data_IF_602954954637
#
_entry.id   IF_602954954637
#
_cell.length_a   1.000
_cell.length_b   1.000
_cell.length_c   1.000
_cell.angle_alpha   90.00
_cell.angle_beta   90.00
_cell.angle_gamma   90.00
#
_symmetry.space_group_name_H-M   'P 1'
#
loop_
_entity.id
_entity.type
_entity.pdbx_description
1 polymer ?
#
# COMPACT_ATOMS: atom_id res chain seq x y z
N UNK A 1 -53.40 -3.55 -24.11
CA UNK A 1 -52.64 -3.36 -25.10
C UNK A 1 -50.96 -2.90 -24.75
N UNK A 2 -50.52 -4.06 -24.79
CA UNK A 2 -48.74 -4.86 -24.82
C UNK A 2 -48.23 -3.39 -25.56
N UNK A 3 -47.56 -2.76 -24.49
CA UNK A 3 -46.63 -1.69 -25.44
C UNK A 3 -45.48 -2.49 -25.53
N UNK A 4 -45.11 -2.65 -26.99
CA UNK A 4 -43.74 -3.46 -27.56
C UNK A 4 -42.58 -2.66 -26.85
N UNK A 5 -42.04 -3.23 -26.14
CA UNK A 5 -40.58 -3.01 -25.60
C UNK A 5 -39.55 -3.04 -26.73
N UNK A 6 -39.75 -3.63 -27.97
CA UNK A 6 -38.67 -3.83 -28.68
C UNK A 6 -38.34 -2.77 -29.56
N UNK A 7 -38.89 -1.59 -29.81
CA UNK A 7 -38.07 -0.06 -29.69
C UNK A 7 -37.62 0.80 -28.80
N UNK A 8 -37.65 0.51 -27.89
CA UNK A 8 -36.81 1.03 -26.59
C UNK A 8 -35.57 0.32 -26.25
N UNK A 9 -36.24 -0.58 -26.09
CA UNK A 9 -34.53 -1.91 -25.87
C UNK A 9 -33.48 -1.69 -27.40
N UNK A 10 -34.17 -1.75 -28.49
CA UNK A 10 -33.42 -1.15 -29.78
C UNK A 10 -32.62 -0.15 -29.13
N UNK A 11 -32.97 1.42 -28.84
CA UNK A 11 -32.44 2.32 -28.68
C UNK A 11 -31.59 2.34 -27.80
N UNK A 12 -31.89 1.83 -26.12
CA UNK A 12 -30.85 1.34 -25.69
C UNK A 12 -29.57 0.48 -26.39
N UNK A 13 -29.63 -0.38 -26.89
CA UNK A 13 -28.39 -1.50 -27.78
C UNK A 13 -27.78 -0.62 -28.36
N UNK A 14 -28.33 -0.03 -29.03
CA UNK A 14 -27.64 1.38 -30.02
C UNK A 14 -27.06 2.41 -29.66
N UNK A 15 -27.88 2.99 -27.97
CA UNK A 15 -26.82 3.80 -27.47
C UNK A 15 -25.62 3.45 -26.44
N UNK A 16 -25.77 2.10 -26.00
CA UNK A 16 -24.73 1.29 -25.48
C UNK A 16 -23.06 1.32 -25.93
N UNK A 17 -24.19 0.63 -27.48
CA UNK A 17 -23.13 0.55 -28.22
C UNK A 17 -21.95 1.75 -28.68
N UNK A 18 -22.85 2.75 -29.09
CA UNK A 18 -22.29 3.67 -29.58
C UNK A 18 -21.04 4.52 -28.16
N UNK A 19 -21.85 4.43 -27.26
CA UNK A 19 -21.03 4.44 -25.66
C UNK A 19 -19.53 3.86 -25.88
N UNK A 20 -19.78 2.63 -25.57
CA UNK A 20 -18.98 2.08 -25.62
C UNK A 20 -17.51 2.07 -26.93
N UNK A 21 -17.96 2.30 -28.17
CA UNK A 21 -17.52 2.96 -29.33
C UNK A 21 -16.74 3.81 -29.02
N UNK A 22 -17.42 4.99 -28.64
CA UNK A 22 -16.70 6.32 -28.82
C UNK A 22 -15.69 5.92 -27.07
N UNK A 23 -16.02 5.30 -26.46
CA UNK A 23 -15.09 5.39 -25.14
C UNK A 23 -13.78 4.42 -25.80
N UNK A 24 -13.90 3.25 -26.73
CA UNK A 24 -13.10 2.62 -27.03
C UNK A 24 -11.90 3.39 -28.04
N UNK A 25 -12.32 4.25 -28.93
CA UNK A 25 -11.85 4.79 -29.87
C UNK A 25 -11.51 6.42 -29.82
N UNK A 26 -12.17 7.15 -28.97
CA UNK A 26 -12.29 8.64 -28.55
C UNK A 26 -11.28 9.19 -27.49
N UNK A 27 -11.40 8.28 -26.56
CA UNK A 27 -10.81 8.59 -25.13
C UNK A 27 -9.34 8.01 -25.15
N UNK A 28 -8.93 8.57 -25.92
CA UNK A 28 -6.80 8.67 -25.46
C UNK A 28 -6.92 9.07 -24.10
N UNK A 29 -6.87 7.90 -22.67
CA UNK A 29 -6.52 8.16 -21.57
C UNK A 29 -4.62 8.24 -21.23
N UNK A 30 -4.91 9.79 -21.01
CA UNK A 30 -3.24 9.49 -20.82
C UNK A 30 -2.60 9.18 -19.52
N UNK A 31 -2.45 8.20 -19.29
CA UNK A 31 -1.20 7.58 -18.42
C UNK A 31 -0.15 8.36 -17.76
N UNK A 32 -0.65 9.47 -16.72
CA UNK A 32 0.17 10.22 -15.91
C UNK A 32 0.47 9.60 -14.91
N UNK A 33 1.66 9.52 -14.99
CA UNK A 33 2.88 8.68 -14.02
C UNK A 33 3.56 9.46 -13.02
N UNK A 34 2.76 10.61 -12.52
CA UNK A 34 2.84 11.47 -11.59
C UNK A 34 2.22 10.64 -10.22
N UNK A 35 3.07 10.28 -8.93
CA UNK A 35 2.96 9.50 -8.20
C UNK A 35 2.41 10.71 -7.04
N UNK A 36 1.32 10.07 -6.16
CA UNK A 36 1.37 11.93 -5.30
C UNK A 36 2.10 11.16 -3.47
N UNK A 37 3.40 10.36 -3.84
CA UNK A 37 4.45 10.24 -2.69
C UNK A 37 5.86 9.55 -3.91
N UNK A 38 6.32 9.97 -2.97
CA UNK A 38 8.36 9.60 -2.99
C UNK A 38 8.47 8.45 -2.79
N UNK A 39 8.73 7.90 -3.96
CA UNK A 39 9.22 6.31 -3.56
C UNK A 39 10.38 5.91 -2.41
N UNK A 40 10.31 6.77 -1.14
CA UNK A 40 11.48 6.82 -0.51
C UNK A 40 10.84 7.51 0.70
N UNK A 41 11.38 6.74 1.95
CA UNK A 41 11.12 6.78 3.30
C UNK A 41 12.28 7.30 3.93
N UNK A 42 11.98 8.66 4.81
CA UNK A 42 13.13 9.33 5.38
C UNK A 42 13.73 8.31 6.48
N UNK A 43 15.20 8.42 6.77
CA UNK A 43 16.13 7.89 7.21
C UNK A 43 15.49 7.70 9.17
N UNK A 44 15.67 9.26 9.17
CA UNK A 44 15.18 9.87 10.31
C UNK A 44 14.26 10.42 10.49
N UNK A 45 13.61 10.64 11.38
CA UNK A 45 11.92 11.62 11.97
C UNK A 45 12.66 11.78 13.42
N UNK A 46 11.75 12.55 14.06
CA UNK A 46 11.09 12.71 15.48
C UNK A 46 11.11 11.41 15.84
N UNK A 47 11.68 10.93 16.89
CA UNK A 47 10.76 9.69 17.54
C UNK A 47 11.40 8.68 16.61
N UNK A 48 11.75 8.47 15.46
CA UNK A 48 12.06 7.17 15.03
C UNK A 48 12.91 7.37 14.03
N UNK A 49 14.32 6.28 13.98
CA UNK A 49 14.65 5.56 13.32
C UNK A 49 14.58 5.12 12.27
N UNK A 50 14.44 5.17 10.84
CA UNK A 50 14.38 4.06 9.53
C UNK A 50 15.28 3.82 8.99
N UNK A 51 14.84 2.22 8.63
CA UNK A 51 16.07 1.11 8.02
C UNK A 51 15.46 0.09 6.96
N UNK A 52 15.84 1.08 6.08
CA UNK A 52 15.26 0.43 5.05
C UNK A 52 15.83 -1.16 4.20
N UNK A 53 14.68 -1.84 4.18
CA UNK A 53 14.99 -3.27 3.63
C UNK A 53 15.09 -3.30 2.21
N UNK A 54 15.94 -4.76 2.03
CA UNK A 54 16.47 -4.70 0.63
C UNK A 54 16.51 -6.56 0.51
N UNK A 55 15.86 -7.03 -0.67
CA UNK A 55 15.58 -8.68 -0.74
C UNK A 55 16.57 -9.53 -1.63
N UNK A 56 17.32 -10.70 -1.13
CA UNK A 56 17.89 -11.06 -1.73
C UNK A 56 16.97 -11.78 -2.82
N UNK A 57 17.29 -12.29 -4.02
CA UNK A 57 16.41 -13.17 -4.40
C UNK A 57 17.29 -14.33 -5.55
N UNK A 58 18.12 -14.48 -4.64
CA UNK A 58 18.96 -16.04 -5.04
C UNK A 58 18.27 -17.08 -4.90
N UNK A 59 17.80 -18.24 -5.66
CA UNK A 59 16.82 -19.15 -5.22
C UNK A 59 17.92 -20.37 -4.50
N UNK A 60 18.95 -20.27 -4.72
CA UNK A 60 19.85 -21.50 -4.03
C UNK A 60 20.57 -21.34 -2.80
N UNK A 61 20.66 -19.63 -2.63
CA UNK A 61 21.69 -19.57 -1.32
C UNK A 61 20.89 -18.89 -0.10
N UNK A 62 19.93 -17.92 -1.11
CA UNK A 62 18.87 -16.55 -0.11
C UNK A 62 17.60 -17.16 -0.01
N UNK A 63 16.98 -16.65 -1.00
CA UNK A 63 15.35 -17.08 -1.04
C UNK A 63 15.05 -18.40 -1.44
N UNK A 64 15.66 -19.26 -0.67
CA UNK A 64 15.43 -20.94 -0.92
C UNK A 64 13.67 -21.24 -0.73
N UNK A 65 13.08 -21.65 -0.98
CA UNK A 65 11.67 -22.42 -0.84
C UNK A 65 10.71 -20.98 -0.59
N UNK A 66 10.93 -19.81 -1.17
CA UNK A 66 10.62 -18.14 -1.32
C UNK A 66 10.68 -18.05 -0.19
N UNK A 67 12.05 -17.87 0.51
CA UNK A 67 11.92 -17.85 2.16
C UNK A 67 12.22 -16.15 2.20
N UNK A 68 11.67 -14.92 2.96
CA UNK A 68 12.40 -13.61 2.49
C UNK A 68 13.42 -13.55 3.30
N UNK A 69 14.47 -13.66 2.14
CA UNK A 69 16.17 -13.14 2.41
C UNK A 69 16.08 -11.38 2.37
N UNK A 70 15.97 -11.01 3.60
CA UNK A 70 16.14 -9.16 3.95
C UNK A 70 17.30 -8.93 4.86
N UNK A 71 17.88 -7.93 4.03
CA UNK A 71 18.64 -7.05 4.75
C UNK A 71 18.53 -6.01 5.12
N UNK A 72 18.86 -5.27 5.95
CA UNK A 72 18.62 -3.65 6.17
C UNK A 72 19.97 -3.13 5.76
N UNK A 73 19.77 -1.86 5.03
CA UNK A 73 20.97 -1.15 4.22
C UNK A 73 21.40 -0.82 5.43
N UNK A 74 21.35 -0.29 6.42
CA UNK A 74 22.92 0.30 7.45
C UNK A 74 23.52 -1.30 7.80
N UNK A 75 22.79 -2.39 7.71
CA UNK A 75 24.05 -3.54 8.19
C UNK A 75 25.31 -4.06 6.71
N UNK A 76 24.63 -3.26 5.23
CA UNK A 76 25.29 -3.61 3.90
C UNK A 76 26.19 -2.79 3.74
N UNK A 77 27.91 -3.28 3.73
CA UNK A 77 28.49 -2.72 3.48
C UNK A 77 28.50 -1.74 1.73
N UNK A 78 27.89 -2.90 0.89
CA UNK A 78 27.26 -1.85 -0.42
C UNK A 78 25.97 -1.98 -0.84
N UNK A 79 24.89 -0.85 -0.66
CA UNK A 79 23.39 -1.03 -0.59
C UNK A 79 22.72 -2.12 -1.12
N UNK A 80 23.34 -2.11 -2.12
CA UNK A 80 22.22 -3.20 -3.56
C UNK A 80 23.20 -4.30 -3.78
N UNK A 81 23.70 -5.05 -2.80
CA UNK A 81 24.59 -6.19 -3.05
C UNK A 81 24.79 -7.28 -2.06
N UNK A 82 24.31 -8.17 -1.95
CA UNK A 82 23.92 -9.24 -1.26
C UNK A 82 25.48 -10.29 -0.36
N UNK A 83 24.82 -9.98 0.75
CA UNK A 83 26.64 -9.80 1.46
C UNK A 83 26.87 -11.68 1.50
N UNK A 84 25.82 -12.48 1.38
CA UNK A 84 25.91 -13.80 0.94
C UNK A 84 26.74 -14.30 -0.22
N UNK A 85 25.62 -13.77 -1.12
CA UNK A 85 25.88 -14.54 -2.38
C UNK A 85 26.37 -13.61 -3.70
N UNK A 86 26.50 -11.92 -2.81
CA UNK A 86 27.51 -11.02 -4.22
C UNK A 86 26.20 -10.75 -5.12
N UNK A 87 24.91 -11.27 -5.34
CA UNK A 87 23.78 -10.80 -6.35
C UNK A 87 23.20 -9.62 -5.77
N UNK A 88 22.51 -8.76 -6.74
CA UNK A 88 21.96 -7.79 -6.76
C UNK A 88 21.02 -7.44 -5.44
N UNK A 89 20.72 -6.89 -4.60
CA UNK A 89 19.34 -6.75 -3.77
C UNK A 89 17.58 -6.21 -4.36
N UNK A 90 17.01 -6.23 -3.83
CA UNK A 90 15.87 -5.64 -4.53
C UNK A 90 15.35 -4.87 -3.73
N UNK A 91 13.92 -4.28 -3.91
CA UNK A 91 13.05 -3.31 -2.64
C UNK A 91 11.80 -4.02 -2.16
N UNK A 92 11.73 -5.41 -3.13
CA UNK A 92 10.44 -6.10 -2.70
C UNK A 92 11.10 -7.72 -2.22
N UNK A 93 10.66 -8.33 -2.04
CA UNK A 93 10.71 -10.24 -1.88
C UNK A 93 10.89 -10.52 -3.06
N UNK A 94 11.02 -11.94 -3.66
CA UNK A 94 10.85 -12.61 -4.25
C UNK A 94 9.65 -13.24 -4.85
N UNK A 95 9.27 -13.86 -3.80
CA UNK A 95 7.26 -14.00 -3.95
C UNK A 95 6.43 -12.42 -5.00
N UNK A 96 6.90 -11.71 -4.14
CA UNK A 96 6.28 -10.23 -4.33
C UNK A 96 6.14 -9.87 -5.66
N UNK A 97 8.03 -9.67 -6.46
CA UNK A 97 8.58 -9.60 -7.87
C UNK A 97 7.89 -10.12 -8.66
N UNK A 98 7.18 -11.68 -8.58
CA UNK A 98 6.82 -12.49 -9.40
C UNK A 98 5.33 -13.05 -9.63
N UNK A 99 4.59 -12.00 -8.52
CA UNK A 99 3.08 -12.04 -8.25
C UNK A 99 2.79 -11.02 -8.85
N UNK A 100 3.82 -10.02 -8.93
CA UNK A 100 3.22 -8.42 -9.09
C UNK A 100 3.82 -7.78 -10.49
N UNK A 101 2.74 -6.92 -11.43
CA UNK A 101 3.31 -6.27 -12.72
C UNK A 101 4.61 -5.75 -12.50
N UNK A 102 5.17 -5.96 -13.48
CA UNK A 102 6.59 -5.85 -13.79
C UNK A 102 7.23 -4.68 -13.31
N UNK A 103 5.77 -3.14 -13.73
CA UNK A 103 6.67 -2.07 -13.00
C UNK A 103 5.70 -1.49 -11.76
N UNK A 104 5.29 -2.38 -11.06
CA UNK A 104 4.96 -1.88 -9.73
C UNK A 104 6.16 -1.53 -8.81
N UNK A 105 5.90 -0.64 -7.96
CA UNK A 105 7.53 -0.12 -7.42
C UNK A 105 7.05 -0.80 -5.38
N UNK A 106 8.16 -1.09 -5.13
CA UNK A 106 8.07 -1.46 -3.80
C UNK A 106 9.46 -0.71 -2.67
N UNK A 107 8.94 0.22 -1.98
CA UNK A 107 9.79 0.28 -1.18
C UNK A 107 9.41 -0.42 0.66
N UNK A 108 10.33 -0.71 1.23
CA UNK A 108 9.93 -1.40 2.83
C UNK A 108 11.07 -0.99 3.82
N UNK A 109 10.80 -0.55 5.16
CA UNK A 109 11.69 -0.10 5.83
C UNK A 109 10.94 -0.25 7.27
N UNK A 110 11.69 -0.61 8.60
CA UNK A 110 11.90 -1.07 9.65
C UNK A 110 12.00 0.23 10.25
N UNK A 111 11.00 0.93 10.72
CA UNK A 111 11.23 2.07 12.00
C UNK A 111 10.94 1.77 13.43
N UNK A 112 12.23 2.09 14.31
CA UNK A 112 12.70 1.94 15.51
C UNK A 112 12.34 3.21 16.14
N UNK A 113 11.72 3.44 17.12
CA UNK A 113 11.93 4.45 18.56
C UNK A 113 11.98 4.24 19.56
N UNK A 114 12.87 5.34 20.21
CA UNK A 114 13.45 5.31 21.56
C UNK A 114 13.55 4.44 22.38
N UNK A 115 12.43 3.98 22.86
CA UNK A 115 11.35 2.72 23.73
C UNK A 115 11.28 1.45 23.00
N UNK A 116 12.33 1.30 22.09
CA UNK A 116 12.57 0.25 21.18
C UNK A 116 11.10 -0.74 20.59
N UNK A 117 9.50 0.31 20.67
CA UNK A 117 8.71 0.08 19.82
C UNK A 117 9.05 -0.39 18.14
N UNK A 118 8.78 -1.41 17.57
CA UNK A 118 9.24 -1.50 16.07
C UNK A 118 7.69 -1.71 15.45
N UNK A 119 7.97 -0.78 14.04
CA UNK A 119 6.88 -0.75 13.08
C UNK A 119 7.89 -1.05 11.98
N UNK A 120 7.14 -1.93 11.13
CA UNK A 120 7.50 -2.18 9.22
C UNK A 120 6.62 -1.24 8.88
N UNK A 121 6.79 -0.70 7.56
CA UNK A 121 6.17 0.34 6.69
C UNK A 121 6.60 -0.25 5.36
N UNK A 122 5.52 -0.13 4.58
CA UNK A 122 5.82 0.06 3.40
C UNK A 122 4.71 0.97 2.42
N UNK A 123 6.01 1.43 1.08
CA UNK A 123 5.32 1.84 -0.10
C UNK A 123 5.23 1.27 -1.03
N UNK A 124 3.56 1.04 -1.71
CA UNK A 124 3.48 -0.33 -2.97
C UNK A 124 2.49 1.26 -3.98
N UNK A 125 3.29 1.32 -4.81
CA UNK A 125 2.80 2.28 -5.85
C UNK A 125 2.53 1.14 -7.30
N UNK A 126 1.03 1.42 -7.72
CA UNK A 126 0.30 0.77 -8.73
C UNK A 126 1.43 0.77 -9.97
N UNK A 127 1.60 0.00 -10.67
CA UNK A 127 1.82 -0.02 -12.11
C UNK A 127 0.90 0.16 -13.16
N UNK A 128 0.46 0.00 -14.09
CA UNK A 128 0.25 0.01 -15.22
C UNK A 128 -1.14 -0.90 -14.76
N UNK A 129 -1.19 -2.18 -14.47
CA UNK A 129 -2.19 -3.05 -14.63
C UNK A 129 -2.93 -2.86 -13.27
N UNK A 130 -3.95 -3.13 -12.91
CA UNK A 130 -5.15 -2.45 -11.98
C UNK A 130 -4.88 -3.59 -10.78
N UNK A 131 -4.60 -4.74 -10.18
CA UNK A 131 -4.10 -5.73 -9.76
C UNK A 131 -3.24 -5.42 -8.72
N UNK A 132 -2.48 -4.28 -9.38
CA UNK A 132 -0.80 -4.25 -8.51
C UNK A 132 -0.99 -4.08 -7.16
N UNK A 133 -1.87 -3.33 -6.72
CA UNK A 133 -2.46 -3.26 -5.27
C UNK A 133 -3.87 -4.11 -5.26
N UNK A 134 -4.08 -4.84 -4.43
CA UNK A 134 -5.36 -5.59 -3.72
C UNK A 134 -6.06 -5.20 -2.30
N UNK A 135 -6.77 -5.69 -1.70
CA UNK A 135 -7.25 -5.69 -0.51
C UNK A 135 -6.20 -6.07 0.26
N UNK A 136 -6.27 -5.60 1.69
CA UNK A 136 -5.03 -6.15 2.63
C UNK A 136 -5.13 -7.32 2.90
N UNK A 137 -6.59 -7.15 3.33
CA UNK A 137 -7.44 -8.66 3.92
C UNK A 137 -7.21 -10.10 2.92
N UNK A 138 -6.79 -9.32 2.08
CA UNK A 138 -6.74 -11.10 1.29
C UNK A 138 -5.35 -11.53 1.60
N UNK A 139 -4.45 -10.47 1.28
CA UNK A 139 -2.93 -11.23 1.99
C UNK A 139 -2.84 -11.81 3.27
N UNK A 140 -3.32 -10.81 4.31
CA UNK A 140 -3.08 -11.36 5.88
C UNK A 140 -3.98 -12.54 5.72
N UNK A 141 -4.74 -12.80 5.29
CA UNK A 141 -5.52 -14.49 5.42
C UNK A 141 -4.56 -15.18 4.60
N UNK A 142 -4.21 -14.81 3.62
CA UNK A 142 -3.22 -15.85 2.84
C UNK A 142 -2.46 -16.18 3.71
N UNK A 143 -1.63 -15.60 4.70
CA UNK A 143 -0.31 -15.47 5.29
C UNK A 143 -0.74 -15.89 6.37
N UNK A 144 -2.04 -16.61 7.02
CA UNK A 144 -2.51 -17.42 8.02
C UNK A 144 -2.80 -16.45 9.20
N UNK A 145 -3.22 -14.88 9.09
CA UNK A 145 -3.18 -14.40 10.14
C UNK A 145 -5.43 -14.89 10.26
N UNK A 146 -5.63 -14.36 11.13
CA UNK A 146 -7.09 -14.29 12.02
C UNK A 146 -7.41 -12.88 11.66
N UNK A 147 -8.47 -12.63 11.11
CA UNK A 147 -8.63 -10.67 11.17
C UNK A 147 -9.75 -10.99 12.21
N UNK A 148 -9.07 -10.01 13.36
CA UNK A 148 -9.68 -9.59 14.47
C UNK A 148 -11.10 -8.43 14.76
N UNK A 149 -10.60 -7.58 13.75
CA UNK A 149 -11.10 -6.11 13.43
C UNK A 149 -10.98 -5.49 12.52
N UNK A 150 -11.64 -4.59 12.06
CA UNK A 150 -11.57 -3.37 11.35
C UNK A 150 -11.99 -1.98 11.19
N UNK A 151 -11.20 -0.83 11.90
CA UNK A 151 -11.95 0.79 12.00
C UNK A 151 -11.20 1.71 10.83
N UNK A 152 -11.53 2.96 11.17
CA UNK A 152 -11.29 3.86 10.76
C UNK A 152 -10.31 4.40 12.20
N UNK A 153 -9.12 4.79 12.00
CA UNK A 153 -8.20 5.75 13.00
C UNK A 153 -8.15 6.99 12.19
N UNK A 154 -8.59 8.11 13.01
CA UNK A 154 -8.16 9.38 12.27
C UNK A 154 -7.05 10.23 13.23
N UNK A 155 -5.65 10.63 11.84
CA UNK A 155 -4.31 10.73 12.57
C UNK A 155 -4.71 12.43 12.67
N UNK A 156 -4.65 13.30 13.42
CA UNK A 156 -4.67 14.59 13.32
C UNK A 156 -2.90 14.93 12.66
N UNK A 157 -3.18 16.37 11.72
CA UNK A 157 -1.96 16.15 10.70
C UNK A 157 -1.62 17.85 10.98
N UNK A 158 -1.11 18.54 11.17
CA UNK A 158 -0.57 19.94 11.81
C UNK A 158 -0.99 21.03 10.01
N UNK A 159 -1.65 21.52 10.17
CA UNK A 159 -1.96 22.24 8.72
C UNK A 159 -3.02 22.11 8.27
N UNK A 160 -4.03 20.51 8.53
CA UNK A 160 -4.64 20.39 7.83
C UNK A 160 -5.82 19.63 8.24
N UNK A 161 -6.60 18.91 7.27
CA UNK A 161 -8.05 17.87 7.97
C UNK A 161 -7.20 16.70 8.74
N UNK A 162 -7.57 16.02 9.55
CA UNK A 162 -7.19 14.44 9.64
C UNK A 162 -6.96 13.26 8.89
N UNK A 163 -5.79 12.82 8.83
CA UNK A 163 -5.97 11.73 7.72
C UNK A 163 -6.64 10.29 8.25
N UNK A 164 -7.61 9.62 7.73
CA UNK A 164 -8.42 8.37 8.06
C UNK A 164 -6.85 7.70 7.34
N UNK A 165 -7.08 6.75 8.37
CA UNK A 165 -6.30 5.28 8.44
C UNK A 165 -6.85 4.14 8.21
N UNK A 166 -7.03 2.89 7.50
CA UNK A 166 -7.82 1.94 8.03
C UNK A 166 -6.34 1.27 8.94
N UNK A 167 -7.25 0.78 10.35
CA UNK A 167 -6.40 -0.13 10.91
C UNK A 167 -7.30 -1.50 11.00
N UNK A 168 -6.53 -2.59 10.54
CA UNK A 168 -7.10 -4.18 10.75
C UNK A 168 -6.34 -4.74 11.72
N UNK A 169 -7.09 -5.27 12.97
CA UNK A 169 -6.70 -6.16 14.25
C UNK A 169 -6.08 -7.69 13.51
N UNK A 170 -5.15 -7.98 14.09
CA UNK A 170 -4.99 -9.13 13.12
C UNK A 170 -3.99 -10.07 14.50
N UNK A 171 -4.49 -11.62 14.46
CA UNK A 171 -3.85 -12.35 15.39
C UNK A 171 -3.50 -14.22 14.39
N UNK A 172 -2.66 -14.34 15.42
CA UNK A 172 -2.46 -15.01 14.57
C UNK A 172 -1.58 -16.45 15.72
N UNK A 173 -1.67 -18.01 15.28
CA UNK A 173 -1.49 -18.78 16.69
C UNK A 173 -0.45 -19.60 16.23
N UNK A 174 1.38 -19.27 16.94
CA UNK A 174 2.17 -20.24 16.61
C UNK A 174 2.12 -21.58 17.21
N UNK A 175 2.56 -22.58 16.70
CA UNK A 175 2.92 -24.07 17.45
C UNK A 175 4.57 -23.97 17.86
N UNK A 176 4.49 -23.37 19.35
CA UNK A 176 5.82 -24.23 19.82
C UNK A 176 6.03 -25.34 20.25
N UNK A 177 7.64 -25.29 20.37
CA UNK A 177 7.17 -26.96 21.44
C UNK A 177 6.67 -27.02 22.92
N UNK A 178 6.27 -25.95 23.16
CA UNK A 178 5.93 -25.48 24.89
C UNK A 178 4.21 -25.62 24.42
N UNK A 179 3.79 -25.45 23.39
CA UNK A 179 1.91 -24.95 22.78
C UNK A 179 2.26 -24.23 22.03
N UNK A 180 0.65 -23.59 21.97
CA UNK A 180 0.43 -22.87 21.51
C UNK A 180 0.52 -21.56 21.47
N UNK A 181 1.20 -20.35 20.75
CA UNK A 181 0.93 -19.05 21.50
C UNK A 181 0.76 -18.06 20.11
N UNK A 182 -0.25 -17.18 21.01
CA UNK A 182 -1.08 -16.24 20.24
C UNK A 182 0.00 -15.16 19.77
N UNK A 183 -0.43 -14.75 18.62
CA UNK A 183 0.36 -13.30 18.09
C UNK A 183 -0.44 -12.39 17.90
N UNK A 184 -0.12 -11.13 18.78
CA UNK A 184 -1.13 -10.14 17.95
C UNK A 184 -0.56 -9.15 17.18
N UNK A 185 -0.63 -8.20 16.56
CA UNK A 185 -0.69 -7.48 15.11
C UNK A 185 -1.63 -6.57 14.55
N UNK A 186 -0.92 -5.30 14.55
CA UNK A 186 -1.95 -4.36 13.74
C UNK A 186 -1.86 -4.33 12.30
N UNK A 187 -2.53 -3.96 11.16
CA UNK A 187 -2.15 -3.57 9.89
C UNK A 187 -2.97 -2.30 9.70
N UNK A 188 -2.17 -1.22 9.73
CA UNK A 188 -2.80 0.21 9.45
C UNK A 188 -2.55 0.56 7.80
N UNK A 189 -3.21 1.05 7.34
CA UNK A 189 -2.92 1.58 5.11
C UNK A 189 -3.87 2.36 4.80
N UNK A 190 -3.82 3.07 4.54
CA UNK A 190 -4.13 4.30 3.16
C UNK A 190 -3.96 4.34 1.89
N UNK A 191 -4.83 4.48 1.26
CA UNK A 191 -3.99 4.75 -0.61
C UNK A 191 -3.71 6.35 -0.66
N UNK A 192 -2.96 6.92 -1.74
CA UNK A 192 -2.52 8.05 -1.91
C UNK A 192 -2.91 8.39 -3.63
N UNK A 193 -3.62 8.92 -4.09
CA UNK A 193 -3.50 9.25 -5.33
C UNK A 193 -2.94 10.58 -5.58
N UNK A 194 -2.92 11.10 -7.09
CA UNK A 194 -2.58 12.51 -7.37
C UNK A 194 -2.91 13.55 -6.37
N UNK A 195 -3.83 13.71 -6.12
CA UNK A 195 -4.84 14.99 -5.68
C UNK A 195 -5.63 14.51 -4.29
N UNK A 196 -5.73 13.40 -4.18
CA UNK A 196 -6.48 12.61 -2.34
C UNK A 196 -6.06 11.42 -2.22
N UNK A 197 -7.01 11.16 -0.93
CA UNK A 197 -6.36 9.90 0.28
C UNK A 197 -7.43 9.40 0.38
N UNK A 198 -7.60 8.10 0.43
CA UNK A 198 -8.50 7.48 1.50
C UNK A 198 -7.86 6.11 2.13
N UNK A 199 -8.92 5.84 3.15
CA UNK A 199 -8.48 4.17 3.36
C UNK A 199 -9.57 3.40 3.09
N UNK A 200 -10.05 3.22 1.93
CA UNK A 200 -11.06 2.64 1.17
C UNK A 200 -11.19 2.15 0.25
N UNK A 201 -9.87 0.88 -0.15
CA UNK A 201 -10.24 0.19 -1.88
C UNK A 201 -11.19 0.80 -2.42
N UNK A 202 -12.56 0.39 -2.29
CA UNK A 202 -13.70 0.75 -2.71
C UNK A 202 -13.59 2.34 -3.12
N UNK A 203 -13.35 3.33 -2.60
CA UNK A 203 -13.50 4.95 -3.07
C UNK A 203 -12.34 5.02 -4.08
N UNK A 204 -11.10 4.34 -4.00
CA UNK A 204 -9.87 4.22 -4.50
C UNK A 204 -10.53 3.90 -6.10
N UNK A 205 -11.02 2.37 -5.75
CA UNK A 205 -11.80 2.14 -7.21
C UNK A 205 -12.74 3.23 -8.35
N UNK A 206 -13.43 3.46 -7.67
CA UNK A 206 -14.46 4.69 -7.59
C UNK A 206 -13.63 5.65 -8.41
N UNK A 207 -12.67 6.44 -7.83
CA UNK A 207 -11.93 7.09 -8.28
C UNK A 207 -11.37 7.26 -9.74
N UNK A 208 -10.40 5.95 -9.87
CA UNK A 208 -10.07 5.43 -10.55
C UNK A 208 -10.53 5.43 -11.74
N UNK A 209 -12.06 5.22 -11.45
CA UNK A 209 -12.96 4.76 -12.75
C UNK A 209 -13.42 6.35 -13.13
N UNK A 210 -13.24 6.84 -12.21
CA UNK A 210 -13.83 8.60 -12.55
C UNK A 210 -13.44 9.49 -13.11
N UNK A 211 -12.00 9.30 -12.95
CA UNK A 211 -10.65 10.10 -13.41
C UNK A 211 -10.53 10.05 -14.82
N UNK A 212 -10.71 8.74 -15.24
CA UNK A 212 -10.38 8.07 -16.73
C UNK A 212 -11.65 8.39 -17.35
N UNK A 213 -13.30 8.40 -16.86
CA UNK A 213 -14.04 8.86 -17.30
C UNK A 213 -14.21 10.83 -17.81
N UNK A 214 -14.04 11.33 -16.45
CA UNK A 214 -14.20 12.63 -16.07
C UNK A 214 -13.03 13.43 -17.02
N UNK A 215 -12.01 13.07 -16.68
CA UNK A 215 -10.46 13.49 -16.30
C UNK A 215 -9.16 13.21 -17.95
N UNK A 216 -10.00 11.98 -18.24
CA UNK A 216 -9.09 11.35 -19.23
C UNK A 216 -7.65 10.95 -18.60
N UNK A 217 -7.22 11.03 -17.36
CA UNK A 217 -6.77 10.64 -16.75
C UNK A 217 -6.44 9.35 -15.66
N UNK A 218 -5.09 8.49 -16.24
CA UNK A 218 -4.99 7.56 -15.47
C UNK A 218 -3.55 7.71 -14.25
N UNK A 219 -4.15 7.96 -13.53
CA UNK A 219 -3.01 8.19 -12.39
C UNK A 219 -2.57 7.04 -11.58
N UNK A 220 -1.46 6.89 -11.23
CA UNK A 220 -0.63 6.24 -10.15
C UNK A 220 -1.05 6.16 -8.58
N UNK A 221 -1.63 4.78 -8.10
CA UNK A 221 -1.66 5.39 -6.60
C UNK A 221 -1.25 4.40 -5.93
N UNK A 222 -0.81 5.39 -4.33
CA UNK A 222 0.32 4.32 -3.71
C UNK A 222 -0.69 3.67 -2.82
N UNK A 223 0.34 2.86 -2.20
CA UNK A 223 -0.76 2.01 -0.83
C UNK A 223 0.74 2.24 -0.14
N UNK A 224 0.37 2.97 1.26
CA UNK A 224 0.97 2.96 2.76
C UNK A 224 0.54 2.00 3.12
N UNK A 225 0.99 1.29 4.57
CA UNK A 225 1.08 0.52 5.07
C UNK A 225 1.82 0.49 6.33
N UNK A 226 1.48 0.05 7.65
CA UNK A 226 2.13 -0.07 8.52
C UNK A 226 1.67 -0.85 9.58
N UNK A 227 3.10 -1.95 10.11
CA UNK A 227 2.30 -3.08 10.33
C UNK A 227 3.61 -2.71 11.66
N UNK A 228 2.70 -3.63 12.90
CA UNK A 228 3.63 -4.08 14.26
C UNK A 228 2.81 -4.66 15.49
N UNK A 229 3.16 -5.01 16.32
CA UNK A 229 2.87 -5.59 17.32
C UNK A 229 2.15 -4.87 18.10
N UNK A 230 1.13 -5.57 18.64
CA UNK A 230 -0.14 -5.21 19.56
C UNK A 230 -0.36 -6.33 20.74
N UNK A 231 -0.85 -5.63 21.48
CA UNK A 231 -1.29 -6.89 23.06
C UNK A 231 -2.79 -6.94 22.78
N UNK A 232 -3.49 -8.15 22.99
CA UNK A 232 -4.50 -8.93 22.74
C UNK A 232 -5.25 -7.97 23.08
N UNK A 233 -5.33 -7.22 23.80
CA UNK A 233 -6.74 -6.28 24.39
C UNK A 233 -5.95 -4.99 23.98
N UNK A 234 -6.69 -4.31 24.33
CA UNK A 234 -6.08 -2.03 24.54
C UNK A 234 -5.65 -1.69 23.29
N UNK A 235 -5.49 -0.36 23.13
CA UNK A 235 -5.25 0.63 21.91
C UNK A 235 -4.11 0.93 21.89
N UNK A 236 -3.19 0.68 23.29
CA UNK A 236 -1.66 1.26 23.35
C UNK A 236 -1.30 1.49 21.93
N UNK A 237 -0.68 0.36 21.15
CA UNK A 237 -0.68 0.82 19.83
C UNK A 237 -0.89 1.79 19.12
N UNK A 238 -1.88 2.10 19.12
CA UNK A 238 -2.20 3.21 18.28
C UNK A 238 -2.01 4.55 18.50
N UNK A 239 -1.75 4.42 19.25
CA UNK A 239 -0.56 6.04 19.72
C UNK A 239 1.31 5.46 18.83
N UNK A 240 1.64 4.57 18.61
CA UNK A 240 2.44 4.59 17.72
C UNK A 240 1.90 4.89 16.40
N UNK A 241 1.17 4.34 15.69
CA UNK A 241 0.77 4.47 14.23
C UNK A 241 0.29 5.87 14.36
N UNK A 242 -0.66 6.62 15.67
CA UNK A 242 -0.64 7.93 15.35
C UNK A 242 0.66 9.04 15.02
N UNK A 243 1.75 8.41 15.45
CA UNK A 243 2.83 9.33 16.40
C UNK A 243 3.50 8.80 15.08
N UNK A 244 3.87 7.77 14.22
CA UNK A 244 4.63 7.72 13.78
C UNK A 244 4.25 8.48 11.84
N UNK A 245 2.63 8.06 11.77
CA UNK A 245 2.01 8.80 10.75
C UNK A 245 2.36 10.07 10.71
N UNK A 246 2.54 11.22 11.93
CA UNK A 246 2.12 12.32 11.75
C UNK A 246 3.72 12.93 11.27
N UNK A 247 4.82 11.87 12.33
CA UNK A 247 6.10 12.50 11.83
C UNK A 247 6.89 12.01 10.26
N UNK A 248 6.35 10.76 9.73
CA UNK A 248 7.19 9.92 8.79
C UNK A 248 5.92 10.72 7.01
N UNK A 249 4.74 10.27 7.30
CA UNK A 249 3.31 11.06 6.25
C UNK A 249 3.93 12.33 5.31
N UNK A 250 4.39 13.88 5.83
CA UNK A 250 4.41 14.95 5.47
C UNK A 250 5.68 14.72 4.29
N UNK A 251 6.51 13.96 4.95
CA UNK A 251 8.01 13.55 4.15
C UNK A 251 7.77 12.77 3.08
N UNK A 252 7.21 11.79 3.26
CA UNK A 252 6.87 10.52 1.72
C UNK A 252 5.87 11.57 0.76
N UNK A 253 5.18 12.34 0.85
CA UNK A 253 4.34 12.83 -0.24
C UNK A 253 5.29 13.39 -1.44
N UNK A 254 4.68 13.90 -2.38
CA UNK A 254 5.58 14.60 -3.41
C UNK A 254 5.07 15.91 -3.07
N UNK A 255 5.26 17.02 -3.74
CA UNK A 255 5.18 18.20 -3.73
C UNK A 255 4.02 19.16 -4.07
N UNK A 256 3.36 18.32 -5.16
CA UNK A 256 1.94 18.47 -5.70
C UNK A 256 0.99 18.13 -4.80
N UNK A 257 0.99 16.85 -4.20
CA UNK A 257 0.56 15.83 -3.20
C UNK A 257 0.48 17.00 -1.93
N UNK A 258 1.73 17.71 -1.28
CA UNK A 258 1.84 18.41 -0.29
C UNK A 258 0.95 19.38 -0.40
N UNK A 259 1.24 20.38 -1.23
CA UNK A 259 0.23 21.72 -1.75
C UNK A 259 -1.35 21.12 -1.88
N UNK A 260 -1.64 20.11 -2.47
CA UNK A 260 -2.93 20.05 -2.40
C UNK A 260 -3.37 19.35 -0.84
N UNK A 261 -2.59 18.85 0.34
CA UNK A 261 -3.40 18.10 1.22
C UNK A 261 -3.23 19.51 2.28
N UNK A 262 -2.50 20.02 2.09
CA UNK A 262 -2.47 21.14 3.61
C UNK A 262 -2.54 22.56 2.73
N UNK A 263 -2.84 22.84 1.72
CA UNK A 263 -3.61 24.35 0.68
C UNK A 263 -1.69 24.74 0.61
N UNK A 264 -0.52 24.60 0.65
CA UNK A 264 0.42 25.06 0.37
C UNK A 264 0.36 25.83 -1.13
#
# INVERSE_FOLDING_TARGET
>A
MEKSLLKPFLSIVILMTLSIFALAFTVGVELNFIPGVEMKFPREVEGWGGNQLKFCHNPELCAKDYKDASYYISDLEIPDICPECGDRLFNMARAEKEQLPEDTEFVKSAFTNDVGTRLFASIVLSGTARDSIHRPQRCLKGQGNTLDGEYNLEVPLEGRDPLKVRVIKASRTYRTPDGPVPYYSFYAYWFVGQDRETPSHYSRMFWLAWDRVVRSTANRWAYIAVQGEREAEGTGYETNIVDFVQQVYPHVLTETMRTKAYGE
#
